data_IF_147254015595
#
_entry.id   IF_147254015595
#
_cell.length_a   1.000
_cell.length_b   1.000
_cell.length_c   1.000
_cell.angle_alpha   90.00
_cell.angle_beta   90.00
_cell.angle_gamma   90.00
#
_symmetry.space_group_name_H-M   'P 1'
#
loop_
_entity.id
_entity.type
_entity.pdbx_description
1 polymer ?
#
# COMPACT_ATOMS: atom_id res chain seq x y z
N UNK A 1 -19.59 -29.62 -8.71
CA UNK A 1 -19.09 -28.40 -8.10
C UNK A 1 -17.87 -28.50 -7.44
N UNK A 2 -16.96 -28.29 -7.74
CA UNK A 2 -15.52 -28.55 -7.69
C UNK A 2 -15.05 -27.10 -6.61
N UNK A 3 -15.32 -26.94 -5.09
CA UNK A 3 -14.61 -26.10 -4.91
C UNK A 3 -12.78 -25.92 -4.94
N UNK A 4 -12.27 -24.97 -5.70
CA UNK A 4 -10.80 -24.71 -5.81
C UNK A 4 -10.55 -24.25 -4.46
N UNK A 5 -9.78 -24.55 -3.84
CA UNK A 5 -9.18 -23.54 -2.33
C UNK A 5 -7.91 -23.20 -2.94
N UNK A 6 -7.70 -22.16 -3.37
CA UNK A 6 -6.08 -21.48 -3.68
C UNK A 6 -5.70 -22.15 -2.45
N UNK A 7 -4.64 -22.67 -2.57
CA UNK A 7 -3.55 -22.67 -1.61
C UNK A 7 -2.38 -21.70 -2.01
N UNK A 8 -2.26 -20.80 -1.25
CA UNK A 8 -1.32 -19.62 -1.75
C UNK A 8 0.17 -20.19 -1.84
N UNK A 9 0.81 -20.46 -2.45
CA UNK A 9 1.97 -21.25 -2.08
C UNK A 9 3.05 -19.82 -2.57
N UNK A 10 2.89 -19.04 -1.90
CA UNK A 10 3.76 -18.23 -2.30
C UNK A 10 5.66 -18.80 -1.86
N UNK A 11 6.25 -18.68 -2.80
CA UNK A 11 8.08 -19.22 -2.60
C UNK A 11 8.74 -18.55 -1.47
N UNK A 12 8.71 -18.84 -0.11
CA UNK A 12 9.42 -18.61 0.58
C UNK A 12 11.15 -18.98 -0.10
N UNK A 13 11.47 -17.44 -0.33
CA UNK A 13 13.03 -17.14 -0.09
C UNK A 13 13.08 -17.09 1.64
N UNK A 14 13.38 -17.76 2.11
CA UNK A 14 13.70 -18.17 3.18
C UNK A 14 15.20 -17.24 3.63
N UNK A 15 15.65 -15.82 3.77
CA UNK A 15 16.66 -15.44 4.28
C UNK A 15 16.07 -14.54 5.64
N UNK A 16 15.58 -14.66 6.72
CA UNK A 16 15.14 -13.20 7.94
C UNK A 16 14.39 -14.07 8.72
N UNK A 17 15.22 -14.70 10.08
CA UNK A 17 14.74 -14.76 11.22
C UNK A 17 13.27 -14.73 11.26
N UNK A 18 12.08 -15.34 11.37
CA UNK A 18 10.60 -15.14 11.70
C UNK A 18 10.44 -14.16 12.81
N UNK A 19 10.37 -12.64 12.34
CA UNK A 19 10.21 -11.94 13.39
C UNK A 19 8.82 -12.15 13.56
N UNK A 20 8.28 -12.57 14.40
CA UNK A 20 6.59 -12.63 15.21
C UNK A 20 6.54 -11.83 15.94
N UNK A 21 6.12 -10.42 15.71
CA UNK A 21 5.11 -9.14 16.17
C UNK A 21 3.88 -10.29 16.38
N UNK A 22 3.53 -9.74 17.83
CA UNK A 22 1.83 -10.61 18.01
C UNK A 22 0.80 -9.86 17.11
N UNK A 23 -0.10 -10.49 16.66
CA UNK A 23 -0.65 -10.47 15.57
C UNK A 23 -2.30 -9.77 16.81
N UNK A 24 -2.77 -9.31 15.84
CA UNK A 24 -3.76 -8.63 17.20
C UNK A 24 -5.24 -7.89 16.15
N UNK A 25 -6.30 -8.02 16.66
CA UNK A 25 -7.56 -7.59 15.49
C UNK A 25 -7.84 -6.04 15.97
N UNK A 26 -8.11 -5.37 15.30
CA UNK A 26 -9.19 -4.21 15.44
C UNK A 26 -10.69 -4.26 15.17
N UNK A 27 -11.71 -4.51 15.59
CA UNK A 27 -12.61 -4.43 15.31
C UNK A 27 -13.85 -3.64 14.57
N UNK A 28 -14.14 -3.98 14.05
CA UNK A 28 -14.95 -2.65 13.17
C UNK A 28 -16.15 -3.16 13.19
N UNK A 29 -17.12 -3.75 13.85
CA UNK A 29 -17.96 -4.25 14.08
C UNK A 29 -18.35 -5.35 13.13
N UNK A 30 -19.85 -5.94 13.42
CA UNK A 30 -20.61 -7.01 12.74
C UNK A 30 -19.54 -8.13 12.09
N UNK A 31 -18.78 -8.46 13.39
CA UNK A 31 -18.06 -9.71 13.17
C UNK A 31 -16.94 -9.29 12.15
N UNK A 32 -16.39 -8.03 11.52
CA UNK A 32 -15.45 -7.89 10.94
C UNK A 32 -14.44 -7.17 11.90
N UNK A 33 -13.10 -7.40 11.11
CA UNK A 33 -11.70 -7.16 11.96
C UNK A 33 -10.76 -6.73 10.72
N UNK A 34 -9.71 -6.11 10.98
CA UNK A 34 -8.38 -5.64 10.73
C UNK A 34 -7.20 -6.29 11.13
N UNK A 35 -6.61 -7.68 10.78
CA UNK A 35 -5.41 -7.83 11.36
C UNK A 35 -4.31 -6.80 11.15
N UNK A 36 -3.73 -6.63 12.82
CA UNK A 36 -2.33 -5.58 12.14
C UNK A 36 -1.00 -6.14 13.49
N UNK A 37 0.23 -5.78 13.39
CA UNK A 37 1.08 -6.06 14.27
C UNK A 37 1.54 -4.58 14.42
N UNK A 38 1.46 -4.14 15.84
CA UNK A 38 2.40 -3.20 16.57
C UNK A 38 3.30 -3.28 17.30
N UNK A 39 4.17 -2.36 17.38
CA UNK A 39 5.35 -2.16 18.47
C UNK A 39 4.63 -1.72 19.63
N UNK A 40 5.16 -1.99 20.82
CA UNK A 40 4.52 -1.86 22.12
C UNK A 40 5.50 -0.83 22.67
N UNK A 41 5.95 -0.08 21.44
CA UNK A 41 6.68 1.46 22.33
C UNK A 41 5.97 2.79 22.18
N UNK A 42 6.19 3.81 22.94
CA UNK A 42 5.56 5.43 23.10
C UNK A 42 7.12 5.84 21.92
N UNK A 43 6.35 6.85 21.26
CA UNK A 43 7.09 7.30 20.46
C UNK A 43 6.66 8.66 20.10
N UNK A 44 7.12 10.16 20.05
CA UNK A 44 6.86 11.33 19.45
C UNK A 44 6.13 10.83 18.13
N UNK A 45 5.85 10.19 17.01
CA UNK A 45 5.66 10.06 15.75
C UNK A 45 5.16 8.50 15.70
N UNK A 46 4.22 8.82 14.94
CA UNK A 46 3.92 6.71 14.84
C UNK A 46 3.99 6.65 13.07
N UNK A 47 4.52 5.65 12.45
CA UNK A 47 5.03 4.87 11.20
C UNK A 47 3.92 4.30 10.99
N UNK A 48 3.07 4.39 9.56
CA UNK A 48 2.04 3.28 9.22
C UNK A 48 2.82 3.21 7.72
N UNK A 49 2.65 1.39 7.42
CA UNK A 49 3.07 0.98 6.20
C UNK A 49 1.38 0.42 5.57
N UNK A 50 1.36 0.99 4.72
CA UNK A 50 0.18 0.87 3.33
C UNK A 50 0.89 -0.21 2.30
N UNK A 51 0.42 -1.24 2.59
CA UNK A 51 0.64 -2.78 1.40
C UNK A 51 0.39 -2.00 0.36
N UNK A 52 0.69 -3.27 -0.76
CA UNK A 52 0.16 -3.10 -2.44
C UNK A 52 -1.11 -4.36 -2.29
N UNK A 53 -1.58 -3.96 -4.00
CA UNK A 53 -2.53 -5.08 -3.81
C UNK A 53 -2.28 -6.28 -3.91
N UNK A 54 -3.03 -6.87 -2.95
CA UNK A 54 -2.57 -8.71 -2.82
C UNK A 54 -2.03 -8.71 -1.93
N UNK A 55 -0.81 -7.73 -1.48
CA UNK A 55 0.06 -8.19 -0.06
C UNK A 55 -0.72 -8.24 1.50
N UNK A 56 0.42 -8.40 2.14
CA UNK A 56 -0.07 -8.90 3.24
C UNK A 56 0.86 -8.28 4.19
N UNK A 57 0.83 -8.13 5.67
CA UNK A 57 1.48 -7.04 6.49
C UNK A 57 2.56 -7.90 6.64
N UNK A 58 2.90 -9.38 6.51
CA UNK A 58 4.47 -9.96 6.71
C UNK A 58 5.30 -10.00 4.86
N UNK A 59 4.69 -9.20 4.48
CA UNK A 59 5.29 -8.77 3.00
C UNK A 59 6.72 -7.98 3.65
N UNK A 60 7.84 -8.48 2.63
CA UNK A 60 9.36 -7.99 3.22
C UNK A 60 9.47 -6.44 3.36
N UNK A 61 8.98 -5.41 2.47
CA UNK A 61 9.17 -4.35 3.37
C UNK A 61 8.61 -3.73 4.60
N UNK A 62 7.46 -4.70 4.94
CA UNK A 62 6.61 -4.41 6.22
C UNK A 62 7.15 -5.03 7.14
N UNK A 63 7.62 -6.03 6.88
CA UNK A 63 8.24 -6.40 8.14
C UNK A 63 9.71 -5.68 8.22
N UNK A 64 10.62 -5.25 7.01
CA UNK A 64 11.91 -4.70 7.50
C UNK A 64 11.70 -3.42 8.38
N UNK A 65 10.30 -2.59 7.35
CA UNK A 65 10.07 -0.90 8.43
C UNK A 65 9.71 -1.18 9.89
N UNK A 66 9.57 -2.60 10.19
CA UNK A 66 8.81 -3.35 11.38
C UNK A 66 9.72 -3.13 12.38
N UNK A 67 10.89 -4.28 11.99
CA UNK A 67 11.80 -4.55 12.55
C UNK A 67 12.41 -3.33 12.73
N UNK A 68 13.17 -2.46 12.10
CA UNK A 68 13.62 -0.83 12.09
C UNK A 68 12.90 -0.26 13.29
N UNK A 69 11.70 0.27 13.34
CA UNK A 69 10.71 0.69 13.80
C UNK A 69 11.05 0.10 15.66
N UNK A 70 10.84 -1.15 15.49
CA UNK A 70 11.15 -1.97 16.46
C UNK A 70 12.32 -1.85 17.39
N UNK A 71 13.70 -1.73 16.53
CA UNK A 71 14.84 -1.51 17.39
C UNK A 71 15.18 -0.50 17.48
N UNK A 72 14.85 0.74 16.97
CA UNK A 72 14.81 2.12 17.04
C UNK A 72 14.09 2.72 18.21
N UNK A 73 12.56 1.76 18.80
CA UNK A 73 12.12 2.16 19.77
C UNK A 73 10.71 3.37 19.22
N UNK A 74 10.49 3.19 17.83
CA UNK A 74 9.55 3.94 17.09
C UNK A 74 8.25 3.14 17.54
N UNK A 75 7.15 3.64 17.44
CA UNK A 75 5.77 3.53 17.16
C UNK A 75 5.22 3.16 15.77
N UNK A 76 5.29 1.92 15.11
CA UNK A 76 4.76 1.15 13.88
C UNK A 76 4.04 0.11 14.00
N UNK A 77 2.65 0.34 12.78
CA UNK A 77 1.50 -0.27 12.70
C UNK A 77 1.83 -1.27 11.38
N UNK A 78 2.04 -2.17 10.93
CA UNK A 78 1.46 -2.98 9.94
C UNK A 78 0.45 -3.93 9.42
N UNK A 79 -0.49 -3.80 8.78
CA UNK A 79 -1.91 -4.45 8.80
C UNK A 79 -2.26 -4.97 7.05
N UNK A 80 -2.83 -5.79 7.57
CA UNK A 80 -3.75 -6.13 6.39
C UNK A 80 -4.84 -5.70 6.24
N UNK A 81 -5.43 -4.93 5.03
CA UNK A 81 -6.51 -4.34 4.55
C UNK A 81 -7.97 -5.26 4.80
N UNK A 82 -9.27 -4.61 5.10
CA UNK A 82 -10.17 -6.13 4.84
C UNK A 82 -10.20 -6.23 3.54
N UNK A 83 -10.44 -7.85 3.59
CA UNK A 83 -9.85 -9.08 2.65
C UNK A 83 -8.69 -9.20 2.33
N UNK A 84 -8.01 -8.85 3.00
CA UNK A 84 -6.07 -9.50 2.31
C UNK A 84 -5.93 -10.18 3.69
N UNK A 85 -4.94 -10.62 3.19
CA UNK A 85 -4.02 -11.45 4.25
C UNK A 85 -4.96 -11.88 5.80
N UNK A 86 -5.06 -11.82 7.01
CA UNK A 86 -5.31 -12.41 8.22
C UNK A 86 -6.66 -11.44 8.34
N UNK A 87 -7.11 -10.39 7.46
CA UNK A 87 -8.40 -9.46 8.28
C UNK A 87 -9.18 -10.00 7.48
N UNK A 88 -10.47 -10.50 7.76
CA UNK A 88 -12.01 -10.71 7.35
C UNK A 88 -12.09 -9.52 6.17
N UNK A 89 -13.14 -10.73 5.54
CA UNK A 89 -13.83 -10.59 4.01
C UNK A 89 -13.13 -10.97 3.00
N UNK A 90 -13.80 -10.94 2.34
CA UNK A 90 -13.42 -11.21 0.71
C UNK A 90 -12.80 -10.46 -0.52
N UNK A 91 -11.37 -10.16 -0.81
CA UNK A 91 -10.62 -9.55 -1.11
C UNK A 91 -11.48 -9.39 -2.81
N UNK A 92 -12.20 -10.24 -3.43
CA UNK A 92 -12.91 -10.10 -4.24
C UNK A 92 -14.28 -9.52 -4.34
N UNK A 93 -14.88 -9.13 -3.14
CA UNK A 93 -15.97 -7.91 -2.91
C UNK A 93 -15.47 -6.64 -2.62
N UNK A 94 -14.24 -6.65 -2.30
CA UNK A 94 -13.38 -5.32 -2.20
C UNK A 94 -13.22 -4.20 -2.60
N UNK A 95 -12.84 -3.00 -2.91
CA UNK A 95 -12.95 -1.80 -3.78
C UNK A 95 -11.73 -1.26 -2.81
N UNK A 96 -11.61 0.17 -3.84
CA UNK A 96 -10.31 1.22 -2.82
C UNK A 96 -10.92 1.89 -1.84
N UNK A 97 -12.59 1.94 -1.78
CA UNK A 97 -12.94 1.97 -0.88
C UNK A 97 -13.10 1.56 0.14
N UNK A 98 -13.16 0.18 0.21
CA UNK A 98 -13.06 -0.19 1.87
C UNK A 98 -11.68 -0.48 1.71
N UNK A 99 -10.84 -0.48 0.94
CA UNK A 99 -9.19 -0.48 1.34
C UNK A 99 -9.02 1.00 2.13
N UNK A 100 -9.02 2.21 1.73
CA UNK A 100 -9.15 3.27 2.29
C UNK A 100 -9.71 3.20 3.38
N UNK A 101 -11.31 2.85 3.79
CA UNK A 101 -11.76 2.75 4.72
C UNK A 101 -10.72 2.23 5.70
N UNK A 102 -10.46 0.86 5.48
CA UNK A 102 -9.26 0.00 6.95
C UNK A 102 -8.05 1.16 7.03
N UNK A 103 -7.70 1.91 6.29
CA UNK A 103 -6.28 3.10 6.35
C UNK A 103 -7.16 3.74 7.62
N UNK A 104 -8.08 4.43 7.26
CA UNK A 104 -8.83 5.19 8.03
C UNK A 104 -8.85 4.56 9.30
N UNK A 105 -9.50 3.51 9.49
CA UNK A 105 -9.26 2.43 10.68
C UNK A 105 -8.30 2.50 11.85
N UNK A 106 -7.44 2.32 10.83
CA UNK A 106 -5.73 2.00 11.34
C UNK A 106 -5.37 3.22 12.12
N UNK A 107 -5.44 4.31 11.44
CA UNK A 107 -5.22 5.47 11.79
C UNK A 107 -5.88 6.20 12.90
N UNK A 108 -6.97 6.22 12.98
CA UNK A 108 -7.50 6.80 13.92
C UNK A 108 -7.78 5.74 15.23
N UNK A 109 -7.66 4.84 15.18
CA UNK A 109 -7.77 3.51 15.94
C UNK A 109 -6.62 3.62 17.14
N UNK A 110 -5.30 3.07 15.76
CA UNK A 110 -3.98 2.38 16.48
C UNK A 110 -3.02 3.90 16.43
N UNK A 111 -3.36 4.75 16.02
CA UNK A 111 -1.86 5.10 15.83
C UNK A 111 -2.15 7.00 16.57
N UNK A 112 -1.18 7.59 17.28
CA UNK A 112 -0.94 9.20 17.52
C UNK A 112 -0.13 9.80 16.54
N UNK A 113 -0.85 11.29 16.47
CA UNK A 113 -0.08 12.49 15.43
C UNK A 113 1.29 12.64 16.04
N UNK A 114 2.45 13.14 15.83
CA UNK A 114 2.53 13.22 14.06
C UNK A 114 2.66 11.96 13.55
N UNK A 115 1.94 11.78 12.02
CA UNK A 115 2.09 10.54 10.75
C UNK A 115 3.06 10.35 10.29
N UNK A 116 4.15 9.47 10.01
CA UNK A 116 4.79 8.89 9.22
C UNK A 116 4.20 7.80 8.22
N UNK A 117 3.88 8.06 6.78
CA UNK A 117 3.00 7.05 6.28
C UNK A 117 3.67 6.11 5.14
N UNK A 118 4.49 5.49 5.05
CA UNK A 118 4.74 4.39 4.00
C UNK A 118 4.00 3.52 3.37
N UNK A 119 3.69 4.00 1.77
CA UNK A 119 2.77 3.64 0.82
C UNK A 119 3.18 3.00 0.04
N UNK A 120 3.13 1.42 0.28
CA UNK A 120 3.79 0.60 -1.36
C UNK A 120 2.85 -0.07 -2.59
N UNK A 121 3.22 0.68 -3.91
CA UNK A 121 1.68 0.40 -4.97
C UNK A 121 0.54 1.01 -4.63
N UNK A 122 -0.17 0.16 -4.80
CA UNK A 122 -1.71 0.94 -4.58
C UNK A 122 -1.47 1.49 -3.09
N UNK A 123 -1.03 1.31 -2.14
CA UNK A 123 -0.38 1.54 -0.74
C UNK A 123 0.12 2.91 -0.93
N UNK A 124 0.68 3.62 -2.15
CA UNK A 124 1.11 5.18 -2.20
C UNK A 124 -0.24 5.21 -2.72
N UNK A 125 -1.34 5.15 -2.88
CA UNK A 125 -2.79 5.72 -3.44
C UNK A 125 -3.49 5.65 -1.87
N UNK A 126 -3.59 4.76 -1.69
CA UNK A 126 -4.11 5.00 -0.23
C UNK A 126 -3.59 6.14 0.59
N UNK A 127 -2.21 5.85 0.80
CA UNK A 127 -1.22 7.16 1.85
C UNK A 127 -1.68 8.78 0.92
N UNK A 128 -2.01 8.81 -0.52
CA UNK A 128 -2.19 10.42 -0.98
C UNK A 128 -3.59 10.58 -0.39
N UNK A 129 -4.75 9.68 -0.10
CA UNK A 129 -6.01 9.85 -0.16
C UNK A 129 -6.02 9.75 1.51
N UNK A 130 -5.25 9.54 2.18
CA UNK A 130 -5.22 9.29 3.77
C UNK A 130 -4.52 10.93 4.00
N UNK A 131 -3.76 11.23 3.43
CA UNK A 131 -3.13 12.73 3.81
C UNK A 131 -4.09 13.55 3.02
N UNK A 132 -4.95 13.37 2.05
CA UNK A 132 -5.84 14.43 1.78
C UNK A 132 -7.18 14.78 2.92
N UNK A 133 -6.91 13.52 3.57
CA UNK A 133 -8.29 13.57 4.73
C UNK A 133 -7.67 14.27 6.42
N UNK A 134 -6.48 13.14 6.30
CA UNK A 134 -5.92 13.24 7.46
C UNK A 134 -4.59 14.47 7.58
N UNK A 135 -4.13 15.06 6.54
CA UNK A 135 -3.34 15.97 6.41
C UNK A 135 -2.79 16.87 7.89
N UNK A 136 -3.65 17.27 8.92
CA UNK A 136 -3.21 17.98 9.97
C UNK A 136 -2.34 17.13 10.63
N UNK A 137 -2.28 15.65 11.10
CA UNK A 137 -1.45 14.41 11.57
C UNK A 137 -0.03 14.00 10.57
N UNK A 138 -0.80 14.28 9.18
CA UNK A 138 0.74 13.85 8.13
C UNK A 138 1.66 14.72 8.71
N UNK A 139 3.03 13.97 9.33
CA UNK A 139 4.26 14.95 9.06
C UNK A 139 5.13 14.69 7.91
N UNK A 140 5.18 13.38 7.29
CA UNK A 140 5.77 12.63 5.92
C UNK A 140 5.43 11.46 5.38
N UNK A 141 5.70 11.61 4.34
CA UNK A 141 5.09 10.39 3.22
C UNK A 141 6.25 9.60 2.56
N UNK A 142 6.25 8.56 2.52
CA UNK A 142 7.49 7.39 1.96
C UNK A 142 6.69 6.75 0.77
N UNK A 143 6.62 7.05 -0.53
CA UNK A 143 6.17 5.90 -1.38
C UNK A 143 7.25 5.24 -2.45
N UNK A 144 6.75 3.97 -2.11
CA UNK A 144 7.54 3.23 -3.00
C UNK A 144 6.85 2.76 -4.52
N UNK A 145 7.34 2.44 -5.23
CA UNK A 145 6.20 2.65 -6.67
C UNK A 145 4.99 2.56 -6.25
N UNK A 146 4.74 4.20 -6.13
CA UNK A 146 3.49 4.30 -6.09
C UNK A 146 2.67 4.19 -6.81
N UNK A 147 1.26 3.64 -7.21
CA UNK A 147 0.81 3.56 -8.13
C UNK A 147 -0.80 4.10 -7.84
N UNK A 148 -1.27 5.71 -7.91
CA UNK A 148 -2.29 6.18 -7.58
C UNK A 148 -2.93 5.93 -9.26
N UNK A 149 -4.47 5.86 -9.10
CA UNK A 149 -5.20 5.48 -9.86
C UNK A 149 -5.82 4.17 -10.99
N UNK A 150 -4.53 3.05 -10.52
CA UNK A 150 -4.04 1.84 -11.09
C UNK A 150 -5.04 1.07 -11.86
N UNK A 151 -6.03 1.54 -11.22
CA UNK A 151 -7.78 0.95 -11.57
C UNK A 151 -7.71 1.88 -13.67
N UNK A 152 -7.72 2.79 -13.66
CA UNK A 152 -7.26 3.46 -14.88
C UNK A 152 -6.34 2.20 -15.97
N UNK A 153 -5.64 2.35 -15.14
CA UNK A 153 -4.21 1.95 -16.40
C UNK A 153 -3.88 0.78 -16.52
N UNK A 154 -5.24 -0.37 -15.65
CA UNK A 154 -5.27 -1.93 -16.08
C UNK A 154 -4.99 -2.36 -17.55
N UNK A 155 -4.05 -2.80 -17.89
CA UNK A 155 -4.21 -3.47 -19.12
C UNK A 155 -4.72 -4.72 -19.70
N UNK A 156 -5.76 -4.68 -20.26
CA UNK A 156 -6.95 -5.82 -19.79
C UNK A 156 -7.39 -5.45 -21.55
N UNK A 157 -7.51 -6.97 -22.09
CA UNK A 157 -7.61 -6.89 -23.57
C UNK A 157 -8.84 -7.18 -23.70
N UNK A 158 -9.12 -7.02 -24.98
CA UNK A 158 -11.19 -6.62 -25.59
C UNK A 158 -11.63 -7.86 -25.07
N UNK A 159 -11.40 -9.09 -25.18
CA UNK A 159 -11.85 -10.39 -24.16
C UNK A 159 -12.25 -10.16 -22.93
N UNK A 160 -11.24 -9.78 -22.11
CA UNK A 160 -11.23 -9.70 -20.80
C UNK A 160 -12.53 -8.42 -20.38
N UNK A 161 -12.40 -7.11 -21.17
CA UNK A 161 -13.42 -5.91 -21.03
C UNK A 161 -14.38 -7.06 -21.44
N UNK A 162 -14.75 -7.64 -22.63
CA UNK A 162 -16.47 -8.04 -22.56
C UNK A 162 -16.89 -8.87 -21.78
N UNK A 163 -15.74 -9.88 -21.50
CA UNK A 163 -15.87 -10.39 -20.07
C UNK A 163 -16.48 -9.94 -19.00
N UNK A 164 -15.82 -9.38 -18.14
CA UNK A 164 -16.18 -8.27 -17.57
C UNK A 164 -17.71 -7.69 -17.58
N UNK A 165 -17.31 -7.11 -18.89
CA UNK A 165 -19.31 -6.28 -18.78
C UNK A 165 -20.06 -7.41 -19.01
N UNK A 166 -20.06 -8.71 -19.35
CA UNK A 166 -20.65 -9.81 -19.11
C UNK A 166 -20.95 -10.29 -17.62
N UNK A 167 -19.78 -10.34 -17.17
CA UNK A 167 -19.73 -11.64 -15.72
C UNK A 167 -19.50 -10.59 -14.91
N UNK A 168 -19.69 -9.03 -14.28
CA UNK A 168 -18.63 -8.48 -13.54
C UNK A 168 -17.66 -8.66 -12.82
N UNK A 169 -16.62 -9.53 -13.62
CA UNK A 169 -15.31 -9.73 -13.62
C UNK A 169 -14.61 -10.65 -14.95
N UNK A 170 -12.90 -10.15 -14.36
CA UNK A 170 -12.27 -10.90 -15.47
C UNK A 170 -10.89 -11.55 -14.44
N UNK A 171 -9.95 -12.18 -15.12
CA UNK A 171 -8.83 -12.58 -14.45
C UNK A 171 -7.38 -11.91 -15.15
N UNK A 172 -6.94 -11.91 -14.73
CA UNK A 172 -5.49 -11.02 -15.21
C UNK A 172 -4.75 -11.40 -14.66
N UNK A 173 -3.56 -12.39 -15.90
CA UNK A 173 -2.79 -13.00 -15.57
C UNK A 173 -1.51 -12.21 -15.52
N UNK A 174 -0.15 -12.82 -14.80
CA UNK A 174 0.89 -12.18 -14.85
C UNK A 174 1.89 -12.96 -14.70
N UNK A 175 3.23 -12.68 -14.99
CA UNK A 175 4.11 -14.49 -15.06
C UNK A 175 3.93 -14.99 -13.65
N UNK A 176 3.76 -14.26 -12.51
CA UNK A 176 3.71 -14.88 -11.25
C UNK A 176 3.04 -15.02 -10.61
N UNK A 177 1.12 -14.38 -11.10
CA UNK A 177 0.19 -14.44 -10.20
C UNK A 177 -1.05 -14.42 -11.60
N UNK A 178 -2.04 -15.06 -11.19
CA UNK A 178 -3.62 -14.45 -11.30
C UNK A 178 -4.29 -14.46 -10.20
N UNK A 179 -4.78 -12.99 -10.45
CA UNK A 179 -5.90 -12.27 -9.48
C UNK A 179 -6.96 -11.94 -10.81
N UNK A 180 -8.26 -11.85 -10.04
CA UNK A 180 -9.77 -11.35 -10.65
C UNK A 180 -9.69 -9.65 -10.58
N UNK A 181 -9.95 -9.43 -11.56
CA UNK A 181 -10.39 -7.46 -11.48
C UNK A 181 -12.16 -7.85 -11.29
N UNK A 182 -12.54 -6.88 -10.84
CA UNK A 182 -13.85 -7.02 -10.47
C UNK A 182 -14.18 -5.43 -11.03
N UNK A 183 -15.41 -5.53 -12.25
CA UNK A 183 -16.09 -4.42 -12.55
C UNK A 183 -16.57 -3.17 -11.46
N UNK A 184 -16.71 -3.72 -10.03
CA UNK A 184 -16.86 -2.75 -8.98
C UNK A 184 -15.46 -1.81 -8.54
N UNK A 185 -14.36 -2.64 -8.52
CA UNK A 185 -13.20 -2.29 -8.30
C UNK A 185 -13.27 -1.51 -9.06
N UNK A 186 -12.84 -1.49 -10.42
CA UNK A 186 -12.48 -0.19 -11.54
C UNK A 186 -13.86 0.76 -11.39
N UNK A 187 -14.94 1.18 -11.12
CA UNK A 187 -16.09 1.62 -11.11
C UNK A 187 -15.79 2.58 -9.87
N UNK A 188 -15.65 1.86 -8.92
CA UNK A 188 -14.82 2.23 -7.28
C UNK A 188 -13.83 3.26 -7.55
N UNK A 189 -12.81 3.14 -7.94
CA UNK A 189 -11.52 3.52 -7.89
C UNK A 189 -11.81 4.79 -9.34
N UNK A 190 -12.96 4.92 -9.47
CA UNK A 190 -13.25 6.27 -10.42
C UNK A 190 -13.72 7.62 -9.42
N UNK A 191 -14.12 7.21 -7.96
CA UNK A 191 -14.47 7.81 -7.73
C UNK A 191 -13.12 8.75 -6.97
N UNK A 192 -12.22 7.73 -6.43
CA UNK A 192 -10.88 8.19 -5.53
C UNK A 192 -9.61 8.89 -6.70
N UNK A 193 -9.71 9.38 -8.04
CA UNK A 193 -8.87 9.76 -9.05
C UNK A 193 -8.07 10.84 -8.37
N UNK A 194 -6.85 10.97 -8.57
CA UNK A 194 -5.70 11.68 -8.05
C UNK A 194 -5.19 12.46 -9.38
N UNK A 195 -4.90 11.74 -10.07
CA UNK A 195 -3.59 11.84 -11.30
C UNK A 195 -4.22 13.31 -12.15
N UNK A 196 -6.11 12.89 -12.57
CA UNK A 196 -6.51 13.77 -13.59
C UNK A 196 -6.52 15.08 -12.51
N UNK A 197 -6.44 15.07 -11.69
CA UNK A 197 -6.34 16.55 -11.19
C UNK A 197 -5.13 17.40 -11.26
N UNK A 198 -6.11 18.76 -11.55
CA UNK A 198 -4.70 19.49 -11.72
C UNK A 198 -3.48 19.70 -10.69
N UNK A 199 -4.13 19.61 -9.57
CA UNK A 199 -3.35 19.73 -8.19
C UNK A 199 -3.75 18.98 -7.06
N UNK A 200 -2.99 18.29 -6.50
CA UNK A 200 -3.44 17.10 -5.66
C UNK A 200 -3.09 18.25 -3.78
N UNK A 201 -3.87 18.16 -3.15
CA UNK A 201 -4.03 18.92 -2.07
C UNK A 201 -3.19 18.31 -0.92
N UNK A 202 -1.70 17.75 -0.90
CA UNK A 202 -1.15 16.92 -0.32
C UNK A 202 0.29 18.28 0.24
N UNK A 203 0.66 18.65 1.44
CA UNK A 203 1.22 19.77 1.60
C UNK A 203 2.31 19.37 2.72
N UNK A 204 2.85 18.55 3.07
CA UNK A 204 3.80 17.68 3.80
C UNK A 204 4.79 17.03 3.10
N UNK A 205 5.82 16.87 3.60
CA UNK A 205 7.21 16.61 2.76
C UNK A 205 7.02 14.98 2.46
N UNK A 206 7.56 15.09 1.34
CA UNK A 206 7.41 13.65 0.82
C UNK A 206 8.64 12.81 0.01
N UNK A 207 8.64 11.59 0.10
CA UNK A 207 9.71 10.60 -0.22
C UNK A 207 9.04 10.00 -1.28
N UNK A 208 9.47 9.85 -2.82
CA UNK A 208 9.18 8.98 -3.74
C UNK A 208 10.66 7.79 -3.88
N UNK A 209 10.50 7.20 -3.87
CA UNK A 209 11.66 5.56 -4.38
C UNK A 209 10.54 4.39 -5.36
N UNK A 210 11.24 4.91 -6.62
CA UNK A 210 10.89 3.83 -7.74
C UNK A 210 12.14 3.41 -8.46
N UNK A 211 11.57 1.87 -9.05
CA UNK A 211 12.55 1.20 -9.95
C UNK A 211 11.77 1.88 -11.09
N UNK A 212 13.81 1.90 -12.03
CA UNK A 212 13.52 2.21 -13.36
C UNK A 212 12.85 1.28 -14.32
N UNK A 213 13.40 0.30 -14.09
CA UNK A 213 12.98 -1.36 -14.60
C UNK A 213 11.63 -1.86 -14.09
N UNK A 214 10.39 -0.77 -13.61
CA UNK A 214 9.52 -1.19 -13.01
C UNK A 214 8.64 -1.58 -14.35
N UNK A 215 7.87 -2.81 -14.68
CA UNK A 215 6.98 -3.18 -15.78
C UNK A 215 6.19 -3.24 -15.17
N UNK A 216 5.41 -3.13 -14.13
CA UNK A 216 3.86 -2.56 -13.39
C UNK A 216 3.56 -0.93 -13.57
N UNK A 217 4.32 -0.40 -12.89
CA UNK A 217 4.14 0.99 -12.77
C UNK A 217 4.94 2.23 -13.05
N UNK A 218 4.97 2.52 -14.42
CA UNK A 218 6.24 3.61 -15.05
C UNK A 218 6.64 4.72 -13.59
N UNK A 219 8.05 4.63 -13.56
CA UNK A 219 8.36 5.29 -12.72
C UNK A 219 8.26 7.23 -12.79
N UNK A 220 7.55 7.47 -14.48
CA UNK A 220 7.02 8.50 -14.61
C UNK A 220 5.92 9.08 -13.54
N UNK A 221 5.43 8.07 -13.14
CA UNK A 221 4.08 8.24 -11.94
C UNK A 221 4.50 8.88 -10.96
N UNK A 222 5.85 8.73 -10.36
CA UNK A 222 6.29 9.63 -9.13
C UNK A 222 6.63 10.46 -9.69
N UNK A 223 7.20 10.97 -11.06
CA UNK A 223 7.42 12.24 -11.26
C UNK A 223 6.11 13.04 -11.26
N UNK A 224 5.27 12.49 -12.12
CA UNK A 224 3.79 12.99 -12.19
C UNK A 224 3.59 13.73 -10.49
N UNK A 225 3.26 12.72 -9.65
CA UNK A 225 2.83 12.68 -8.25
C UNK A 225 3.76 14.04 -7.88
N UNK A 226 5.24 13.90 -7.55
CA UNK A 226 5.81 14.88 -7.08
C UNK A 226 5.12 16.63 -7.98
N UNK A 227 5.11 16.64 -9.55
CA UNK A 227 4.69 17.61 -10.15
C UNK A 227 2.91 18.12 -9.60
N UNK A 228 2.33 17.10 -8.90
CA UNK A 228 1.11 17.60 -8.64
C UNK A 228 0.45 17.93 -7.30
N UNK A 229 1.38 17.35 -6.23
CA UNK A 229 1.28 17.67 -4.74
C UNK A 229 1.65 19.36 -4.61
N UNK A 230 0.95 19.76 -3.41
CA UNK A 230 1.39 20.77 -3.02
C UNK A 230 2.72 20.78 -2.35
N UNK A 231 2.69 20.05 -1.35
CA UNK A 231 4.56 20.12 -0.85
C UNK A 231 5.62 21.02 -1.82
N UNK A 232 6.11 21.62 -1.06
CA UNK A 232 7.41 21.90 -1.72
C UNK A 232 8.91 21.46 -1.01
N UNK A 233 8.33 20.12 -0.21
CA UNK A 233 9.65 19.26 0.10
C UNK A 233 9.07 18.07 -0.42
N UNK A 234 9.71 17.58 -2.06
CA UNK A 234 9.22 16.30 -3.12
C UNK A 234 10.80 15.93 -3.17
N UNK A 235 11.57 14.87 -2.77
CA UNK A 235 12.33 14.08 -2.93
C UNK A 235 11.74 13.08 -4.01
N UNK A 236 12.25 12.31 -5.09
CA UNK A 236 12.25 11.55 -5.58
C UNK A 236 13.63 10.60 -5.94
N UNK A 237 13.92 9.38 -5.66
CA UNK A 237 15.08 8.33 -6.02
C UNK A 237 14.79 7.24 -6.89
N UNK A 238 15.56 7.49 -8.02
CA UNK A 238 15.25 6.55 -9.11
C UNK A 238 16.53 5.39 -9.00
N UNK A 239 15.71 4.49 -8.66
CA UNK A 239 16.74 3.18 -8.78
C UNK A 239 17.26 2.17 -9.73
N UNK A 240 18.14 2.78 -10.56
CA UNK A 240 18.30 2.29 -12.33
C UNK A 240 17.86 1.34 -12.67
N UNK A 241 18.24 0.28 -11.73
CA UNK A 241 17.94 -1.56 -11.53
C UNK A 241 16.65 -1.98 -10.95
N UNK A 242 16.01 -1.31 -10.25
CA UNK A 242 15.05 -1.40 -9.76
C UNK A 242 13.75 -1.56 -9.95
N UNK A 243 12.74 -2.80 -9.88
CA UNK A 243 11.76 -3.19 -10.35
C UNK A 243 10.72 -2.76 -9.62
N UNK A 244 9.47 -3.09 -9.94
CA UNK A 244 8.32 -3.11 -9.08
C UNK A 244 8.04 -3.36 -7.88
N UNK A 245 8.93 -4.18 -7.18
CA UNK A 245 9.19 -4.69 -5.70
C UNK A 245 9.92 -4.07 -5.00
N UNK A 246 10.76 -3.41 -5.50
CA UNK A 246 11.93 -2.73 -4.58
C UNK A 246 12.14 -3.41 -3.31
N UNK A 247 12.38 -4.63 -2.99
CA UNK A 247 12.87 -6.13 -1.83
C UNK A 247 14.17 -5.76 -1.46
N UNK A 248 15.25 -5.61 -2.53
CA UNK A 248 16.66 -5.52 -2.13
C UNK A 248 16.86 -4.82 -1.29
N UNK A 249 18.07 -4.87 -0.92
CA UNK A 249 18.89 -4.49 0.48
C UNK A 249 18.80 -2.72 0.39
N UNK A 250 18.96 -2.10 -1.14
CA UNK A 250 19.66 -1.07 -1.66
C UNK A 250 17.95 0.00 -1.07
N UNK A 251 17.51 -0.37 -1.92
CA UNK A 251 15.53 0.08 -2.16
C UNK A 251 15.27 0.06 -0.67
N UNK A 252 14.90 -1.00 -0.04
CA UNK A 252 14.78 -1.16 1.48
C UNK A 252 15.58 -0.10 1.87
N UNK A 253 16.67 -0.10 2.35
CA UNK A 253 17.59 1.14 3.12
C UNK A 253 17.35 2.36 2.77
N UNK A 254 16.70 2.75 1.61
CA UNK A 254 16.33 4.15 0.91
C UNK A 254 14.96 4.25 1.85
N UNK A 255 14.23 3.26 1.56
CA UNK A 255 12.88 3.45 2.36
C UNK A 255 13.23 3.97 3.98
N UNK A 256 14.12 2.76 4.54
CA UNK A 256 14.40 3.27 5.66
C UNK A 256 15.21 4.46 6.11
N UNK A 257 16.07 5.01 5.54
CA UNK A 257 16.09 6.59 5.33
C UNK A 257 15.01 7.08 5.33
N UNK A 258 14.40 7.58 4.39
CA UNK A 258 13.37 8.12 3.45
C UNK A 258 12.53 8.38 5.15
N UNK A 259 11.92 7.55 6.08
CA UNK A 259 11.65 7.69 7.28
C UNK A 259 12.12 7.99 8.42
N UNK A 260 13.31 7.62 8.65
CA UNK A 260 14.16 8.45 9.59
C UNK A 260 13.89 10.07 9.06
N UNK A 261 14.29 10.28 8.14
CA UNK A 261 14.67 11.95 7.84
C UNK A 261 13.32 12.47 8.18
N UNK A 262 11.97 11.96 8.13
CA UNK A 262 10.62 12.30 8.09
C UNK A 262 10.45 11.86 10.05
N UNK A 263 10.95 11.78 10.63
CA UNK A 263 10.79 11.27 12.15
C UNK A 263 11.57 12.27 13.08
#
# INVERSE_FOLDING_TARGET
VKHYRFSYNAHRQSCVGAVVGEEKRLELGNSSYISYMQTTVQSPVSVVFFGGFMSDMRGTKAQHLFEYCKSHGVHCTVFDYFGHGSSSGEFQECTISDWYASCVSVVESLTSAPLVIVGSSMGGWLMLLTALSHGRRVRGLVGMAPAPDFTESLDLSESQRAEMMRTGKTVKNTDNCSYVITKKLIDDGKVHLLMNKREIAVECPMVLIHGMDDDVVPYQTSLAIAKKVKSRDVRVHLVKSGTHHLADEHSLGLMLKAVHDLM
#
